data_IF_332911160280
#
_entry.id   IF_332911160280
#
_cell.length_a   1.000
_cell.length_b   1.000
_cell.length_c   1.000
_cell.angle_alpha   90.00
_cell.angle_beta   90.00
_cell.angle_gamma   90.00
#
_symmetry.space_group_name_H-M   'P 1'
#
loop_
_entity.id
_entity.type
_entity.pdbx_description
1 polymer ?
#
# COMPACT_ATOMS: atom_id res chain seq x y z
N UNK A 1 5.37 4.68 17.23
CA UNK A 1 4.68 4.44 16.93
C UNK A 1 4.94 2.72 16.65
N UNK A 2 3.83 1.62 16.88
CA UNK A 2 3.81 0.22 16.66
C UNK A 2 4.59 -0.20 15.65
N UNK A 3 5.33 -1.91 16.08
CA UNK A 3 6.25 -2.29 14.97
C UNK A 3 5.44 -2.53 13.45
N UNK A 4 4.01 -2.86 13.75
CA UNK A 4 3.43 -3.19 12.61
C UNK A 4 3.00 -1.66 12.20
N UNK A 5 3.07 -0.49 12.29
CA UNK A 5 3.31 0.47 10.96
C UNK A 5 3.56 0.45 10.52
N UNK A 6 3.66 0.30 8.98
CA UNK A 6 4.87 0.36 7.82
C UNK A 6 4.94 1.63 7.21
N UNK A 7 5.87 2.29 7.42
CA UNK A 7 6.39 3.67 7.08
C UNK A 7 4.94 4.29 6.95
N UNK A 8 4.07 4.66 8.25
CA UNK A 8 2.68 5.32 8.32
C UNK A 8 2.66 6.77 7.78
N UNK A 9 3.97 7.65 8.10
CA UNK A 9 4.06 8.94 7.34
C UNK A 9 4.62 8.88 5.65
N UNK A 10 3.98 8.21 5.39
CA UNK A 10 4.70 8.15 3.69
C UNK A 10 4.77 9.73 3.10
N UNK A 11 3.95 10.66 3.17
CA UNK A 11 3.94 12.00 2.54
C UNK A 11 5.09 12.92 3.55
N UNK A 12 4.67 12.81 4.94
CA UNK A 12 5.62 13.47 5.90
C UNK A 12 7.17 13.07 5.50
N UNK A 13 7.59 11.77 5.11
CA UNK A 13 8.75 11.50 5.36
C UNK A 13 9.26 11.97 3.56
N UNK A 14 8.31 11.73 2.45
CA UNK A 14 8.81 12.24 1.21
C UNK A 14 9.05 13.45 1.59
N UNK A 15 8.22 14.48 2.00
CA UNK A 15 8.46 16.20 2.61
C UNK A 15 10.39 15.94 2.70
N UNK A 16 10.31 15.36 3.96
CA UNK A 16 11.52 15.30 4.67
C UNK A 16 13.13 14.62 3.90
N UNK A 17 12.63 14.05 2.70
CA UNK A 17 13.34 13.75 1.88
C UNK A 17 14.06 14.77 0.85
N UNK A 18 12.63 15.55 0.41
CA UNK A 18 12.94 16.60 -0.43
C UNK A 18 13.83 17.93 0.44
N UNK A 19 13.31 18.50 1.49
CA UNK A 19 13.90 19.34 2.47
C UNK A 19 15.22 18.89 2.54
N UNK A 20 16.07 17.82 2.66
CA UNK A 20 16.59 17.29 2.80
C UNK A 20 17.64 16.89 1.93
N UNK A 21 17.29 17.07 0.75
CA UNK A 21 18.05 16.50 -0.05
C UNK A 21 19.45 17.04 -1.24
N UNK A 22 20.34 16.24 -1.27
CA UNK A 22 21.70 16.54 -1.44
C UNK A 22 22.13 17.87 -2.45
N UNK A 23 21.32 17.32 -3.91
CA UNK A 23 21.63 17.90 -4.99
C UNK A 23 20.28 18.69 -5.81
N UNK A 24 18.88 18.23 -5.34
CA UNK A 24 18.11 18.92 -5.69
C UNK A 24 17.34 19.70 -4.69
N UNK A 25 16.19 20.55 -5.42
CA UNK A 25 15.52 21.35 -4.45
C UNK A 25 16.15 22.66 -3.56
N UNK A 26 17.33 22.82 -3.95
CA UNK A 26 18.57 23.53 -2.98
C UNK A 26 17.98 25.13 -3.86
N UNK A 27 17.40 25.42 -4.45
CA UNK A 27 16.66 26.76 -4.93
C UNK A 27 16.16 27.28 -4.00
N UNK A 28 16.38 29.04 -3.76
CA UNK A 28 15.36 29.75 -2.54
C UNK A 28 13.96 29.32 -3.53
N UNK A 29 13.26 29.04 -4.67
CA UNK A 29 12.25 28.95 -4.74
C UNK A 29 11.71 27.79 -4.15
N UNK A 30 12.48 26.48 -4.49
CA UNK A 30 11.83 25.33 -4.19
C UNK A 30 11.90 25.28 -2.11
N UNK A 31 12.67 25.63 -1.51
CA UNK A 31 12.79 25.71 -0.63
C UNK A 31 12.30 26.47 0.65
N UNK A 32 11.24 27.65 -0.14
CA UNK A 32 10.36 28.45 0.61
C UNK A 32 9.12 27.78 0.14
N UNK A 33 8.71 26.85 -0.83
CA UNK A 33 7.68 26.16 -0.97
C UNK A 33 7.52 25.01 -0.11
N UNK A 34 9.05 24.17 0.02
CA UNK A 34 9.00 22.79 0.91
C UNK A 34 8.74 23.78 2.69
N UNK A 35 9.14 24.83 2.27
CA UNK A 35 8.80 25.45 4.11
C UNK A 35 6.65 25.66 3.95
N UNK A 36 6.79 26.26 2.99
CA UNK A 36 5.18 26.49 3.32
C UNK A 36 4.64 25.41 3.27
N UNK A 37 4.62 24.09 2.49
CA UNK A 37 4.46 22.84 2.39
C UNK A 37 4.43 21.96 3.84
N UNK A 38 5.42 22.19 4.45
CA UNK A 38 5.47 21.69 5.87
C UNK A 38 4.43 22.02 6.64
N UNK A 39 4.41 23.19 6.81
CA UNK A 39 3.90 24.18 7.71
C UNK A 39 1.96 23.64 7.46
N UNK A 40 1.63 23.73 6.07
CA UNK A 40 0.57 23.11 6.18
C UNK A 40 0.18 21.38 6.43
N UNK A 41 0.94 20.62 5.90
CA UNK A 41 1.19 19.56 6.23
C UNK A 41 1.39 19.17 7.91
N UNK A 42 1.75 20.06 8.57
CA UNK A 42 1.66 19.59 9.82
C UNK A 42 0.43 20.15 10.80
N UNK A 43 0.00 21.11 10.37
CA UNK A 43 -1.18 21.49 10.57
C UNK A 43 -2.45 20.13 9.82
N UNK A 44 -2.48 19.66 8.56
CA UNK A 44 -3.34 18.35 8.20
C UNK A 44 -2.71 17.17 9.17
N UNK A 45 -1.66 16.48 9.36
CA UNK A 45 -1.04 15.58 10.04
C UNK A 45 -1.84 15.75 11.71
N UNK A 46 -1.64 17.15 12.39
CA UNK A 46 -1.75 17.02 13.91
C UNK A 46 -3.46 17.01 14.20
N UNK A 47 -4.46 17.33 13.11
CA UNK A 47 -5.44 17.45 12.87
C UNK A 47 -6.26 16.20 12.65
N UNK A 48 -5.71 15.13 12.10
CA UNK A 48 -5.73 14.02 11.23
C UNK A 48 -5.70 13.15 12.82
N UNK A 49 -4.34 13.60 13.65
CA UNK A 49 -4.22 12.49 14.98
C UNK A 49 -4.71 12.52 16.25
N UNK A 50 -5.45 13.97 16.08
CA UNK A 50 -6.44 14.36 17.37
C UNK A 50 -7.88 13.26 16.85
N UNK A 51 -7.93 13.04 15.65
CA UNK A 51 -9.46 12.35 15.36
C UNK A 51 -8.84 10.61 15.82
N UNK A 52 -10.22 10.00 16.53
CA UNK A 52 -10.23 9.22 16.95
C UNK A 52 -11.14 8.14 16.59
N UNK A 53 -11.04 6.55 15.36
CA UNK A 53 -11.87 6.25 15.06
C UNK A 53 -12.38 6.41 13.32
N UNK A 54 -13.54 6.00 12.70
CA UNK A 54 -13.68 4.80 13.03
C UNK A 54 -12.86 3.24 13.08
N UNK A 55 -13.79 2.67 14.08
CA UNK A 55 -13.10 1.46 14.21
C UNK A 55 -14.07 0.11 13.38
N UNK A 56 -13.54 -1.02 14.07
CA UNK A 56 -13.95 -2.08 13.59
C UNK A 56 -15.73 -2.36 14.09
N UNK A 57 -16.52 -2.02 15.22
CA UNK A 57 -17.43 -1.51 15.38
C UNK A 57 -18.06 -0.64 14.57
N UNK A 58 -19.17 -0.63 14.16
CA UNK A 58 -19.87 0.91 13.69
C UNK A 58 -20.48 1.72 15.19
N UNK A 59 -20.37 2.97 14.95
CA UNK A 59 -20.79 3.78 15.82
C UNK A 59 -21.50 4.80 15.01
N UNK A 60 -22.61 5.89 15.57
CA UNK A 60 -23.17 7.19 15.32
C UNK A 60 -22.15 8.14 14.64
N UNK A 61 -20.91 7.77 15.53
CA UNK A 61 -19.95 9.20 15.01
C UNK A 61 -19.23 8.27 13.89
N UNK A 62 -18.92 7.56 13.42
CA UNK A 62 -18.39 6.96 12.29
C UNK A 62 -18.13 8.57 10.77
N UNK A 63 -19.59 8.50 10.38
CA UNK A 63 -19.85 9.38 9.62
C UNK A 63 -19.12 10.64 9.96
N UNK A 64 -19.81 11.33 10.79
CA UNK A 64 -18.48 12.50 11.41
C UNK A 64 -17.50 12.44 11.24
N UNK A 65 -16.73 11.50 11.66
CA UNK A 65 -15.18 11.55 11.62
C UNK A 65 -14.70 11.43 10.25
N UNK A 66 -15.43 10.44 9.35
CA UNK A 66 -15.11 10.12 8.04
C UNK A 66 -15.01 11.51 7.34
N UNK A 67 -16.10 12.07 7.58
CA UNK A 67 -16.50 13.38 6.93
C UNK A 67 -15.35 14.26 7.18
N UNK A 68 -15.15 14.74 8.98
CA UNK A 68 -13.91 15.40 9.24
C UNK A 68 -12.75 14.88 8.09
N UNK A 69 -11.82 13.70 8.65
CA UNK A 69 -11.01 13.18 7.60
C UNK A 69 -11.30 13.87 6.03
N UNK A 70 -11.97 13.24 5.50
CA UNK A 70 -12.37 14.28 4.27
C UNK A 70 -11.90 15.84 3.76
N UNK A 71 -13.11 16.24 4.79
CA UNK A 71 -12.94 18.32 4.57
C UNK A 71 -10.89 18.29 5.15
N UNK A 72 -10.33 17.66 5.73
CA UNK A 72 -8.70 18.05 6.01
C UNK A 72 -8.56 17.80 5.18
N UNK A 73 -8.62 16.30 4.49
CA UNK A 73 -7.20 15.77 3.09
C UNK A 73 -8.20 16.78 1.88
N UNK A 74 -8.78 17.20 1.75
CA UNK A 74 -9.45 18.21 0.65
C UNK A 74 -8.67 19.46 1.01
N UNK A 75 -8.77 20.32 2.20
CA UNK A 75 -7.95 21.26 2.32
C UNK A 75 -6.47 21.29 2.18
N UNK A 76 -6.27 20.05 2.47
CA UNK A 76 -4.73 19.81 2.00
C UNK A 76 -4.04 19.99 0.49
N UNK A 77 -5.04 19.09 0.16
CA UNK A 77 -4.73 19.06 -1.36
C UNK A 77 -5.00 20.21 -2.09
N UNK A 78 -6.02 20.97 -2.15
CA UNK A 78 -6.24 22.29 -2.61
C UNK A 78 -5.55 23.25 -2.46
N UNK A 79 -4.88 22.96 -1.19
CA UNK A 79 -3.52 23.92 -0.93
C UNK A 79 -2.37 23.36 -2.07
N UNK A 80 -2.19 22.44 -2.01
CA UNK A 80 -1.18 21.41 -2.87
C UNK A 80 -1.15 21.46 -4.15
N UNK A 81 -2.66 22.12 -4.83
CA UNK A 81 -2.46 21.94 -6.24
C UNK A 81 -2.88 23.20 -6.78
N UNK A 82 -2.25 24.32 -5.95
CA UNK A 82 -2.31 25.38 -6.59
C UNK A 82 -0.88 25.64 -7.41
N UNK A 83 -0.84 26.32 -8.30
CA UNK A 83 -0.32 26.62 -9.27
C UNK A 83 0.85 26.45 -9.17
N UNK A 84 2.12 27.48 -8.65
CA UNK A 84 2.89 27.16 -8.44
C UNK A 84 3.70 25.91 -7.72
N UNK A 85 3.18 25.21 -6.71
CA UNK A 85 3.69 24.41 -5.98
C UNK A 85 3.33 23.08 -7.12
N UNK A 86 2.22 22.82 -7.80
CA UNK A 86 2.13 22.17 -8.89
C UNK A 86 3.07 22.01 -9.90
N UNK A 87 3.13 22.75 -10.38
CA UNK A 87 4.60 23.89 -11.58
C UNK A 87 6.15 23.45 -10.97
N UNK A 88 6.40 23.05 -9.88
CA UNK A 88 7.69 22.94 -9.09
C UNK A 88 7.97 21.95 -9.11
N UNK A 89 6.60 21.26 -8.37
CA UNK A 89 6.79 19.68 -7.75
C UNK A 89 5.97 18.74 -8.81
N UNK A 90 7.11 18.46 -9.88
CA UNK A 90 6.04 17.46 -11.00
C UNK A 90 5.69 16.16 -10.44
N UNK A 91 5.01 15.56 -11.28
CA UNK A 91 4.27 14.27 -11.24
C UNK A 91 5.33 13.25 -10.46
N UNK A 92 6.74 13.44 -11.15
CA UNK A 92 7.88 12.46 -10.62
C UNK A 92 7.89 12.28 -9.56
N UNK A 93 8.07 13.52 -8.56
CA UNK A 93 8.12 13.76 -7.06
C UNK A 93 7.76 12.64 -6.14
N UNK A 94 6.48 12.44 -6.54
CA UNK A 94 5.47 11.99 -6.18
C UNK A 94 5.02 12.26 -4.61
N UNK A 95 5.00 13.66 -4.94
CA UNK A 95 4.81 14.77 -3.64
C UNK A 95 2.65 14.35 -3.73
N UNK A 96 2.30 14.73 -4.97
CA UNK A 96 0.64 14.38 -4.49
C UNK A 96 0.11 12.99 -4.58
N UNK A 97 0.69 12.12 -4.67
CA UNK A 97 0.39 10.70 -4.83
C UNK A 97 0.66 9.97 -3.55
N UNK A 98 1.43 10.47 -2.42
CA UNK A 98 1.84 10.02 -1.33
C UNK A 98 1.19 10.48 -0.39
N UNK A 99 0.33 11.72 -0.32
CA UNK A 99 -0.53 12.00 0.60
C UNK A 99 -2.09 11.43 0.37
N UNK A 100 -2.50 10.58 -0.61
CA UNK A 100 -3.18 9.32 -0.68
C UNK A 100 -3.07 8.21 0.15
N UNK A 101 -1.80 7.79 0.19
CA UNK A 101 -1.24 7.00 1.07
C UNK A 101 -1.31 6.91 2.64
N UNK A 102 -0.68 8.38 2.50
CA UNK A 102 -0.55 8.91 4.13
C UNK A 102 -2.16 9.00 4.68
N UNK A 103 -3.19 9.46 4.21
CA UNK A 103 -4.19 9.87 4.32
C UNK A 103 -5.18 8.63 4.89
N UNK A 104 -4.94 7.11 4.07
CA UNK A 104 -5.70 6.15 3.89
C UNK A 104 -4.62 5.37 5.29
N UNK A 105 -3.73 5.53 5.88
CA UNK A 105 -3.24 5.26 6.90
C UNK A 105 -4.16 6.25 8.07
N UNK A 106 -4.27 7.54 8.34
CA UNK A 106 -5.15 8.23 9.18
C UNK A 106 -6.57 7.66 9.22
N UNK A 107 -7.06 6.82 7.71
CA UNK A 107 -8.64 6.51 7.58
C UNK A 107 -9.16 5.35 8.39
N UNK A 108 -7.91 4.12 8.12
CA UNK A 108 -7.90 2.71 8.68
C UNK A 108 -7.30 2.81 9.80
N UNK A 109 -6.18 3.51 10.78
CA UNK A 109 -5.75 2.94 11.64
C UNK A 109 -6.01 2.70 13.04
N UNK A 110 -7.23 3.63 13.28
CA UNK A 110 -8.20 2.80 14.21
C UNK A 110 -9.08 1.58 14.14
N UNK A 111 -9.09 1.52 13.14
CA UNK A 111 -9.72 0.11 12.42
C UNK A 111 -8.93 -1.33 12.31
N UNK A 112 -7.96 -1.16 11.92
CA UNK A 112 -6.46 -1.54 12.19
C UNK A 112 -6.38 -2.31 13.04
N UNK A 113 -6.55 -1.49 14.38
CA UNK A 113 -5.85 -1.43 15.71
C UNK A 113 -7.05 -2.50 16.61
N UNK A 114 -8.24 -2.69 16.20
CA UNK A 114 -9.11 -3.65 17.06
C UNK A 114 -8.26 -5.24 16.85
N UNK A 115 -7.74 -5.30 15.63
CA UNK A 115 -7.25 -6.73 15.33
C UNK A 115 -6.12 -7.17 16.19
N UNK A 116 -5.93 -6.14 16.72
CA UNK A 116 -4.48 -6.05 17.63
C UNK A 116 -3.20 -6.24 17.31
N UNK A 117 -2.21 -6.14 18.14
CA UNK A 117 -0.68 -5.50 17.76
C UNK A 117 -0.19 -5.99 16.30
N UNK A 118 -0.40 -6.97 15.93
CA UNK A 118 0.40 -8.03 14.95
C UNK A 118 0.03 -7.04 13.34
N UNK A 119 -1.49 -6.55 13.94
CA UNK A 119 -1.92 -6.40 12.29
C UNK A 119 -1.08 -4.83 11.65
N UNK A 120 -0.91 -4.81 10.37
CA UNK A 120 0.23 -4.48 9.56
C UNK A 120 -0.14 -3.60 8.84
N UNK A 121 -0.11 -2.05 9.14
CA UNK A 121 -0.37 -1.36 7.74
C UNK A 121 0.22 0.01 7.58
N UNK A 122 -0.36 0.37 6.43
CA UNK A 122 0.76 1.25 5.65
C UNK A 122 1.78 0.83 4.62
N UNK A 123 2.25 1.80 4.04
CA UNK A 123 3.27 1.11 3.07
C UNK A 123 4.15 0.21 2.78
N UNK A 124 3.65 -1.03 2.11
CA UNK A 124 5.18 -2.04 2.29
C UNK A 124 5.37 -3.12 1.23
N UNK A 125 6.39 -3.86 1.06
CA UNK A 125 6.93 -4.61 0.33
C UNK A 125 6.39 -5.82 0.86
N UNK A 126 5.39 -6.55 0.37
CA UNK A 126 4.10 -7.78 0.28
C UNK A 126 4.95 -8.92 -0.51
N UNK A 127 4.84 -10.11 0.42
CA UNK A 127 5.08 -11.51 -0.87
C UNK A 127 4.41 -11.48 -2.11
N UNK A 128 5.51 -12.08 -2.91
CA UNK A 128 4.99 -12.11 -4.34
C UNK A 128 5.53 -13.41 -4.54
N UNK A 129 6.53 -13.50 -4.49
CA UNK A 129 6.28 -15.30 -4.88
C UNK A 129 7.54 -16.26 -4.38
N UNK A 130 8.27 -17.24 -3.86
CA UNK A 130 9.11 -17.85 -3.77
C UNK A 130 9.61 -19.06 -4.78
N UNK A 131 10.86 -18.73 -4.71
CA UNK A 131 11.77 -19.51 -5.78
C UNK A 131 12.83 -20.01 -5.20
N UNK A 132 13.41 -21.21 -5.35
CA UNK A 132 14.78 -22.00 -4.57
C UNK A 132 15.95 -21.85 -5.63
N UNK A 133 17.37 -21.17 -4.95
CA UNK A 133 18.36 -21.01 -6.18
C UNK A 133 19.76 -21.90 -5.64
N UNK A 134 19.83 -22.45 -5.55
CA UNK A 134 20.96 -23.29 -5.12
C UNK A 134 22.02 -23.33 -5.95
N UNK A 135 23.43 -22.94 -5.53
CA UNK A 135 24.35 -22.37 -6.94
C UNK A 135 24.88 -23.71 -7.47
N UNK A 136 24.56 -25.08 -7.06
CA UNK A 136 24.57 -26.87 -7.53
C UNK A 136 24.07 -27.36 -6.88
N UNK A 137 24.26 -28.29 -7.44
CA UNK A 137 23.18 -29.58 -6.85
C UNK A 137 23.95 -30.04 -5.45
N UNK A 138 25.11 -30.34 -5.01
CA UNK A 138 25.81 -30.72 -3.88
C UNK A 138 25.04 -29.43 -2.68
N UNK A 139 24.69 -28.27 -2.95
CA UNK A 139 24.72 -26.91 -2.28
C UNK A 139 23.21 -26.91 -1.69
N UNK A 140 22.18 -27.50 -3.16
CA UNK A 140 20.74 -27.74 -2.90
C UNK A 140 20.45 -28.88 -1.69
N UNK A 141 21.48 -29.55 -1.36
CA UNK A 141 21.29 -30.53 -0.43
C UNK A 141 21.72 -30.51 1.40
N UNK A 142 21.95 -28.92 1.06
CA UNK A 142 22.69 -28.67 2.64
C UNK A 142 21.93 -28.04 3.05
N UNK A 143 20.95 -26.87 2.44
CA UNK A 143 19.57 -25.90 2.57
C UNK A 143 18.94 -25.75 1.45
N UNK A 144 18.08 -25.42 1.45
CA UNK A 144 16.55 -24.73 0.53
C UNK A 144 17.60 -23.51 -0.77
N UNK A 145 18.07 -22.42 0.15
CA UNK A 145 18.69 -21.85 -0.65
C UNK A 145 17.07 -20.87 -1.64
N UNK A 146 16.34 -20.58 -0.71
CA UNK A 146 15.07 -19.53 -1.06
C UNK A 146 14.93 -18.44 -0.98
N UNK A 147 14.61 -17.92 -2.14
CA UNK A 147 14.45 -16.33 -2.39
C UNK A 147 13.21 -15.84 -2.50
N UNK A 148 12.76 -14.82 -1.41
CA UNK A 148 11.53 -14.29 -1.68
C UNK A 148 10.90 -12.91 -2.46
N UNK A 149 10.70 -13.11 -3.54
CA UNK A 149 9.97 -11.86 -4.41
C UNK A 149 8.94 -11.14 -3.67
N UNK A 150 9.30 -10.02 -3.65
CA UNK A 150 8.33 -9.06 -3.37
C UNK A 150 7.77 -8.31 -3.91
N UNK A 151 6.76 -7.24 -3.68
CA UNK A 151 5.75 -6.30 -4.56
C UNK A 151 5.32 -5.27 -3.61
N UNK A 152 6.10 -3.98 -4.17
CA UNK A 152 5.59 -2.49 -4.00
C UNK A 152 4.48 -2.40 -3.67
N UNK A 153 3.76 -2.36 -2.80
CA UNK A 153 2.08 -1.32 -2.64
C UNK A 153 1.95 -0.68 -2.18
N UNK A 154 1.12 0.61 -2.69
CA UNK A 154 1.35 2.13 -2.29
C UNK A 154 0.53 1.82 -0.40
N UNK A 155 -0.43 0.95 -0.16
CA UNK A 155 -1.11 0.97 1.28
C UNK A 155 -1.17 -0.47 1.23
N UNK A 156 -1.21 -0.86 2.81
CA UNK A 156 -1.53 -2.32 2.81
C UNK A 156 -1.94 -2.62 4.29
N UNK A 157 -3.10 -3.64 4.46
CA UNK A 157 -3.20 -3.99 5.80
C UNK A 157 -3.40 -5.38 5.66
N UNK A 158 -2.44 -6.05 6.55
CA UNK A 158 -2.26 -7.44 6.43
C UNK A 158 -1.60 -8.16 7.51
N UNK A 159 -0.39 -8.35 7.49
CA UNK A 159 -0.04 -9.32 8.58
C UNK A 159 1.65 -9.87 7.93
N UNK A 160 2.50 -9.68 9.15
CA UNK A 160 4.16 -10.50 9.17
C UNK A 160 4.32 -11.26 9.46
N UNK A 161 4.61 -12.28 8.24
CA UNK A 161 4.90 -13.61 9.06
C UNK A 161 6.31 -14.03 8.86
N UNK A 162 6.66 -14.82 9.58
CA UNK A 162 8.19 -15.77 9.37
C UNK A 162 8.07 -16.80 9.52
N UNK A 163 8.75 -17.41 8.23
CA UNK A 163 8.79 -19.10 7.50
C UNK A 163 10.03 -19.32 7.89
N UNK A 164 10.12 -20.64 8.29
CA UNK A 164 11.43 -21.72 8.33
C UNK A 164 11.53 -22.36 7.00
N UNK A 165 12.60 -22.53 6.14
CA UNK A 165 12.76 -23.92 5.22
C UNK A 165 13.80 -24.55 6.10
N UNK A 166 13.84 -25.99 5.74
CA UNK A 166 14.80 -27.24 6.34
C UNK A 166 15.16 -27.73 4.85
N UNK A 167 16.27 -28.08 4.81
CA UNK A 167 16.27 -28.93 3.79
C UNK A 167 16.60 -30.28 4.81
N UNK A 168 16.28 -31.67 4.26
CA UNK A 168 15.89 -32.79 4.72
C UNK A 168 17.58 -33.56 5.10
N UNK A 169 17.52 -33.81 6.28
CA UNK A 169 18.95 -34.41 6.47
C UNK A 169 19.52 -35.25 5.62
N UNK A 170 20.78 -35.20 4.84
CA UNK A 170 21.26 -35.91 4.19
C UNK A 170 21.85 -37.29 5.60
N UNK A 171 22.60 -38.63 4.91
CA UNK A 171 22.89 -39.37 6.41
C UNK A 171 24.05 -39.25 6.23
N UNK A 172 24.68 -38.10 6.34
CA UNK A 172 26.09 -38.44 6.71
C UNK A 172 26.47 -36.63 7.51
N UNK A 173 27.01 -37.06 8.55
CA UNK A 173 27.12 -36.11 9.32
C UNK A 173 28.94 -35.32 8.53
N UNK A 174 28.47 -34.17 7.95
CA UNK A 174 30.06 -33.00 8.08
C UNK A 174 30.45 -32.77 9.60
N UNK A 175 31.62 -33.09 9.68
CA UNK A 175 31.69 -32.97 11.50
C UNK A 175 32.51 -31.43 11.63
N UNK A 176 32.01 -30.51 10.76
CA UNK A 176 32.58 -29.15 11.14
C UNK A 176 31.35 -28.24 11.35
N UNK A 177 31.32 -27.16 12.83
CA UNK A 177 30.35 -27.54 13.78
C UNK A 177 29.44 -25.73 13.10
N UNK A 178 30.45 -25.20 12.38
CA UNK A 178 29.99 -23.41 12.35
C UNK A 178 30.77 -23.07 10.85
N UNK A 179 30.59 -22.88 9.74
CA UNK A 179 29.98 -21.96 8.50
C UNK A 179 29.54 -20.84 8.48
N UNK A 180 29.87 -19.32 8.50
CA UNK A 180 29.38 -17.98 8.24
C UNK A 180 29.82 -18.26 7.02
N UNK A 181 28.83 -18.24 5.96
CA UNK A 181 29.59 -18.14 4.48
C UNK A 181 29.00 -17.19 4.00
N UNK A 182 29.70 -16.07 3.14
CA UNK A 182 30.19 -14.55 2.83
C UNK A 182 28.37 -15.27 1.82
N UNK A 183 27.51 -13.97 2.02
CA UNK A 183 27.23 -13.96 0.19
C UNK A 183 27.79 -13.38 -0.54
N UNK A 184 27.42 -14.23 -1.57
CA UNK A 184 27.65 -13.36 -2.75
C UNK A 184 26.94 -11.99 -2.99
N UNK A 185 27.68 -10.82 -2.70
CA UNK A 185 27.45 -9.07 -3.05
C UNK A 185 27.05 -9.20 -4.38
N UNK A 186 25.84 -9.77 -4.59
CA UNK A 186 25.36 -8.67 -5.98
C UNK A 186 24.20 -7.92 -5.57
N UNK A 187 25.11 -6.67 -5.40
CA UNK A 187 24.01 -5.43 -5.32
C UNK A 187 23.17 -5.03 -6.22
N UNK A 188 21.89 -4.63 -6.11
CA UNK A 188 21.50 -3.06 -4.87
C UNK A 188 20.44 -3.99 -4.09
N UNK A 189 20.66 -3.56 -2.70
CA UNK A 189 19.24 -3.16 -1.74
C UNK A 189 18.04 -4.30 -1.40
N UNK A 190 17.92 -5.02 -0.43
CA UNK A 190 16.49 -5.20 0.14
C UNK A 190 16.10 -6.41 -0.44
N UNK A 191 16.92 -7.47 -0.02
CA UNK A 191 16.52 -8.84 0.42
C UNK A 191 16.26 -9.12 1.52
N UNK A 192 15.26 -9.38 2.38
CA UNK A 192 15.14 -9.56 3.75
C UNK A 192 16.26 -10.47 4.46
N UNK A 193 16.66 -9.87 5.47
CA UNK A 193 17.46 -10.68 5.97
C UNK A 193 17.49 -12.01 6.53
N UNK A 194 18.03 -13.03 5.93
CA UNK A 194 17.99 -14.43 5.78
C UNK A 194 18.40 -14.86 6.86
N UNK A 195 17.80 -15.34 8.03
CA UNK A 195 18.85 -15.89 9.05
C UNK A 195 18.90 -17.36 9.00
N UNK A 196 20.57 -17.75 8.76
CA UNK A 196 20.95 -19.53 8.12
C UNK A 196 21.07 -19.75 9.93
N UNK A 197 20.53 -21.00 10.08
CA UNK A 197 21.21 -21.97 11.48
C UNK A 197 21.37 -23.33 10.91
N UNK A 198 22.21 -23.58 10.59
CA UNK A 198 22.61 -25.31 9.98
C UNK A 198 22.25 -25.49 8.67
N UNK A 199 21.13 -26.14 8.58
CA UNK A 199 20.40 -26.28 7.26
C UNK A 199 18.90 -25.36 6.93
N UNK A 200 18.88 -25.04 8.34
CA UNK A 200 17.12 -23.87 8.64
C UNK A 200 17.41 -22.60 7.78
N UNK A 201 16.62 -22.34 6.95
CA UNK A 201 16.44 -20.63 6.45
C UNK A 201 15.55 -20.31 7.36
N UNK A 202 15.66 -19.16 7.73
CA UNK A 202 14.35 -18.33 8.19
C UNK A 202 14.00 -16.98 7.58
N UNK A 203 13.29 -16.58 6.83
CA UNK A 203 12.38 -15.36 6.50
C UNK A 203 11.51 -14.81 6.80
N UNK A 204 11.48 -13.54 7.08
CA UNK A 204 10.37 -12.64 7.15
C UNK A 204 9.87 -12.18 6.43
N UNK A 205 8.25 -11.91 6.10
CA UNK A 205 7.61 -11.37 5.41
C UNK A 205 6.54 -10.89 5.23
N UNK A 206 6.00 -9.88 5.02
CA UNK A 206 4.67 -9.19 5.18
C UNK A 206 3.70 -10.17 3.85
N UNK A 207 2.67 -10.25 4.40
CA UNK A 207 1.19 -10.43 3.22
C UNK A 207 -0.15 -9.84 3.12
N UNK A 208 -0.24 -9.15 2.41
CA UNK A 208 -1.48 -8.47 2.87
C UNK A 208 -2.83 -8.99 2.35
N UNK A 209 -3.83 -8.35 3.07
CA UNK A 209 -5.27 -8.80 3.62
C UNK A 209 -6.09 -8.20 2.29
N UNK A 210 -5.46 -6.66 2.45
CA UNK A 210 -5.79 -5.35 1.75
C UNK A 210 -5.01 -4.89 1.16
N UNK A 211 -4.47 -4.74 -0.42
CA UNK A 211 -3.68 -3.92 -1.11
C UNK A 211 -4.74 -2.42 -1.86
N UNK A 212 -3.90 -1.05 -1.49
CA UNK A 212 -4.71 -0.01 -2.26
C UNK A 212 -3.56 0.72 -2.89
N UNK A 213 -3.56 0.49 -4.33
CA UNK A 213 -3.11 1.02 -5.14
C UNK A 213 -3.37 2.80 -5.55
N UNK A 214 -2.57 3.84 -5.05
CA UNK A 214 -2.95 5.06 -4.80
C UNK A 214 -2.22 5.80 -5.72
N UNK A 215 -3.15 6.39 -7.22
CA UNK A 215 -2.38 7.19 -8.20
C UNK A 215 -3.44 8.45 -8.48
N UNK A 216 -2.46 9.48 -8.65
CA UNK A 216 -2.95 10.76 -9.16
C UNK A 216 -4.44 10.40 -10.38
N UNK A 217 -4.34 10.12 -11.19
CA UNK A 217 -5.15 9.69 -12.45
C UNK A 217 -4.69 8.30 -12.90
N UNK A 218 -5.73 7.92 -13.45
CA UNK A 218 -5.75 6.42 -13.94
C UNK A 218 -5.73 5.97 -15.28
N UNK A 219 -4.83 5.61 -16.26
CA UNK A 219 -4.63 5.39 -17.54
C UNK A 219 -4.89 4.08 -17.59
N UNK A 220 -5.04 3.68 -18.79
CA UNK A 220 -5.67 1.97 -19.48
C UNK A 220 -3.96 1.20 -19.11
N UNK A 221 -2.81 1.70 -18.96
CA UNK A 221 -1.67 1.03 -19.17
C UNK A 221 -1.82 0.47 -17.34
N UNK A 222 -1.53 1.75 -16.71
CA UNK A 222 -1.78 1.47 -15.00
C UNK A 222 -2.61 0.55 -14.60
N UNK A 223 -4.03 0.38 -15.35
CA UNK A 223 -5.35 -1.05 -15.03
C UNK A 223 -4.36 -1.67 -15.20
N UNK A 224 -3.87 -2.19 -16.77
CA UNK A 224 -3.45 -3.49 -17.35
C UNK A 224 -2.49 -4.02 -15.82
N UNK A 225 -1.47 -3.05 -15.65
CA UNK A 225 -0.24 -3.09 -14.74
C UNK A 225 -1.07 -3.66 -13.16
N UNK A 226 -1.85 -2.80 -12.33
CA UNK A 226 -2.57 -3.19 -11.49
C UNK A 226 -3.90 -4.42 -11.05
N UNK A 227 -3.83 -4.70 -12.76
CA UNK A 227 -4.92 -5.81 -12.97
C UNK A 227 -3.63 -7.10 -12.69
N UNK A 228 -2.68 -6.86 -13.49
CA UNK A 228 -1.83 -8.05 -13.45
C UNK A 228 -1.01 -8.27 -11.78
N UNK A 229 -1.30 -7.14 -11.30
CA UNK A 229 -0.81 -7.08 -9.42
C UNK A 229 -1.63 -7.64 -8.82
N UNK A 230 -2.88 -7.72 -8.93
CA UNK A 230 -4.27 -8.37 -8.61
C UNK A 230 -4.66 -9.89 -8.75
N UNK A 231 -4.21 -10.23 -9.82
CA UNK A 231 -4.13 -11.89 -10.05
C UNK A 231 -2.87 -12.50 -9.61
N UNK A 232 -1.83 -11.49 -9.57
CA UNK A 232 -0.78 -12.49 -9.16
C UNK A 232 -0.59 -12.63 -7.59
N UNK A 233 -1.13 -11.21 -6.70
CA UNK A 233 -1.71 -11.16 -5.13
C UNK A 233 -2.96 -12.49 -4.81
N UNK A 234 -3.88 -12.54 -5.68
CA UNK A 234 -4.78 -13.63 -5.48
C UNK A 234 -4.37 -15.00 -5.34
N UNK A 235 -3.56 -15.17 -6.59
CA UNK A 235 -3.18 -16.60 -6.61
C UNK A 235 -2.04 -16.85 -5.67
N UNK A 236 -1.74 -16.02 -4.63
CA UNK A 236 -0.80 -16.43 -3.42
C UNK A 236 -1.74 -16.09 -1.81
N UNK A 237 -2.85 -14.94 -2.23
CA UNK A 237 -3.78 -15.00 -1.01
C UNK A 237 -5.31 -14.39 -1.67
N UNK A 238 -5.47 -15.71 -1.82
CA UNK A 238 -7.63 -15.91 -2.39
C UNK A 238 -8.11 -14.39 -2.12
N UNK A 239 -7.79 -14.38 -0.95
CA UNK A 239 -8.85 -13.65 0.09
C UNK A 239 -8.70 -12.32 0.56
N UNK A 240 -7.77 -11.96 -0.40
CA UNK A 240 -6.81 -10.65 -0.69
C UNK A 240 -7.74 -9.84 -1.50
N UNK A 241 -8.28 -8.49 -0.69
CA UNK A 241 -9.23 -7.71 -1.77
C UNK A 241 -8.07 -6.12 -1.82
N UNK A 242 -7.91 -6.10 -3.77
CA UNK A 242 -7.40 -5.21 -4.32
C UNK A 242 -7.52 -4.16 -5.02
N UNK A 243 -7.79 -2.97 -4.00
CA UNK A 243 -8.25 -1.26 -4.48
C UNK A 243 -7.38 -0.76 -5.22
N UNK A 244 -7.92 -0.20 -6.41
CA UNK A 244 -7.16 1.29 -7.00
C UNK A 244 -7.98 2.16 -6.68
N UNK A 245 -7.37 3.54 -6.09
CA UNK A 245 -8.07 4.90 -5.94
C UNK A 245 -7.13 5.87 -6.26
N UNK A 246 -7.45 6.79 -7.28
CA UNK A 246 -7.22 8.07 -7.72
C UNK A 246 -7.92 8.85 -7.61
N UNK A 247 -7.25 10.22 -7.87
CA UNK A 247 -8.49 11.59 -8.05
C UNK A 247 -9.57 11.70 -9.42
N UNK A 248 -8.33 11.63 -10.28
CA UNK A 248 -9.47 11.57 -12.04
C UNK A 248 -9.20 10.65 -12.74
N UNK A 249 -10.13 9.98 -13.54
CA UNK A 249 -9.97 9.26 -14.20
C UNK A 249 -9.72 9.55 -16.07
N UNK A 250 -8.88 8.73 -16.31
CA UNK A 250 -8.36 8.87 -17.77
C UNK A 250 -8.40 7.66 -19.13
N UNK A 251 -9.47 6.89 -18.68
CA UNK A 251 -10.08 6.21 -19.53
C UNK A 251 -11.25 6.44 -20.24
N UNK A 252 -10.99 6.00 -21.35
CA UNK A 252 -12.41 6.05 -22.61
C UNK A 252 -13.25 4.91 -22.09
N UNK A 253 -14.38 5.28 -22.84
CA UNK A 253 -15.92 4.35 -22.92
C UNK A 253 -15.38 3.26 -23.36
N UNK A 254 -14.45 2.63 -24.26
CA UNK A 254 -14.16 1.25 -24.77
C UNK A 254 -13.36 0.60 -24.23
N UNK A 255 -13.26 0.95 -22.59
CA UNK A 255 -12.65 -0.23 -21.79
C UNK A 255 -14.08 -0.54 -21.06
N UNK A 256 -13.74 -2.54 -21.41
CA UNK A 256 -14.58 -3.33 -20.26
C UNK A 256 -13.67 -3.44 -18.89
N UNK A 257 -14.72 -2.59 -18.11
CA UNK A 257 -13.81 -2.58 -16.70
C UNK A 257 -14.04 -4.50 -16.29
N UNK A 258 -14.84 -5.02 -16.46
CA UNK A 258 -15.38 -6.25 -16.32
C UNK A 258 -14.14 -7.06 -16.00
N UNK A 259 -13.22 -6.99 -17.25
CA UNK A 259 -12.20 -8.19 -17.80
C UNK A 259 -10.96 -7.61 -16.55
N UNK A 260 -10.69 -6.63 -15.46
CA UNK A 260 -9.96 -6.23 -14.86
C UNK A 260 -9.78 -7.47 -13.51
N UNK A 261 -8.75 -7.82 -12.95
CA UNK A 261 -8.87 -8.79 -11.66
C UNK A 261 -9.12 -7.76 -10.45
N UNK A 262 -8.86 -6.80 -10.37
CA UNK A 262 -9.01 -5.24 -9.28
C UNK A 262 -10.44 -5.53 -8.60
N UNK A 263 -10.73 -5.38 -7.63
CA UNK A 263 -11.98 -5.74 -6.74
C UNK A 263 -12.68 -4.40 -7.05
N UNK A 264 -11.87 -3.57 -6.65
CA UNK A 264 -12.82 -1.75 -6.84
C UNK A 264 -11.67 -1.03 -7.14
N UNK A 265 -12.61 -0.42 -8.03
CA UNK A 265 -11.78 1.10 -8.48
C UNK A 265 -12.10 2.43 -8.12
N UNK A 266 -11.68 3.59 -7.19
CA UNK A 266 -12.46 4.53 -6.42
C UNK A 266 -12.37 5.92 -7.18
N UNK A 267 -12.72 6.73 -8.03
CA UNK A 267 -12.61 7.85 -8.50
C UNK A 267 -12.93 8.91 -7.69
N UNK A 268 -12.07 9.42 -6.64
CA UNK A 268 -12.21 10.36 -5.51
C UNK A 268 -13.21 11.73 -5.57
N UNK A 269 -12.72 12.38 -7.20
CA UNK A 269 -13.42 13.53 -7.49
C UNK A 269 -14.30 13.51 -8.89
N UNK A 270 -14.94 12.01 -8.57
CA UNK A 270 -15.85 11.88 -9.80
C UNK A 270 -15.93 13.09 -11.69
N UNK A 271 -14.50 13.08 -11.63
CA UNK A 271 -14.03 13.54 -12.90
C UNK A 271 -12.22 13.03 -13.57
N UNK A 272 -13.07 13.44 -15.05
CA UNK A 272 -11.97 13.13 -16.07
C UNK A 272 -10.84 13.96 -15.64
N UNK A 273 -9.69 13.08 -16.42
CA UNK A 273 -8.38 13.61 -15.93
C UNK A 273 -8.82 14.63 -17.81
N UNK A 274 -7.85 16.33 -16.88
CA UNK A 274 -7.42 16.93 -18.12
C UNK A 274 -5.82 17.21 -18.09
N UNK A 275 -5.55 17.35 -18.96
CA UNK A 275 -4.04 17.75 -19.14
C UNK A 275 -3.93 19.02 -18.06
N UNK A 276 -2.04 19.02 -17.17
CA UNK A 276 -1.94 19.83 -16.24
C UNK A 276 -2.24 21.14 -16.32
N UNK A 277 -2.02 21.75 -17.55
CA UNK A 277 -2.59 22.91 -18.04
C UNK A 277 -3.40 23.73 -17.89
N UNK A 278 -4.57 22.90 -18.68
CA UNK A 278 -5.91 23.32 -18.27
C UNK A 278 -6.73 23.04 -17.21
N UNK A 279 -5.93 22.68 -16.19
CA UNK A 279 -6.45 22.31 -14.94
C UNK A 279 -6.34 24.01 -13.71
N UNK A 280 -5.65 24.86 -14.84
CA UNK A 280 -5.47 26.72 -14.47
C UNK A 280 -6.67 27.38 -15.31
N UNK A 281 -6.95 26.73 -16.13
CA UNK A 281 -7.41 27.63 -16.86
C UNK A 281 -8.93 27.74 -16.19
N UNK A 282 -9.46 29.52 -16.20
CA UNK A 282 -10.88 29.79 -15.90
C UNK A 282 -12.34 29.30 -16.28
N UNK A 283 -12.58 28.57 -17.00
CA UNK A 283 -13.30 27.71 -17.42
C UNK A 283 -12.94 26.08 -16.64
N UNK A 284 -12.10 26.01 -15.55
CA UNK A 284 -11.90 24.59 -15.62
C UNK A 284 -12.32 24.53 -13.67
N UNK A 285 -13.79 24.07 -13.81
CA UNK A 285 -14.27 23.81 -12.02
C UNK A 285 -13.62 22.09 -11.68
N UNK A 286 -12.91 22.51 -10.41
CA UNK A 286 -11.77 21.11 -9.97
C UNK A 286 -13.33 20.74 -8.96
N UNK A 287 -14.03 18.98 -9.24
CA UNK A 287 -14.24 18.74 -8.22
C UNK A 287 -13.82 18.54 -7.02
N UNK A 288 -14.52 18.66 -5.97
CA UNK A 288 -14.06 18.34 -4.27
C UNK A 288 -13.77 17.05 -3.96
N UNK A 289 -13.19 16.38 -3.48
CA UNK A 289 -13.46 14.76 -2.82
C UNK A 289 -14.14 14.66 -2.50
N UNK A 290 -14.75 13.58 -3.00
CA UNK A 290 -16.51 13.37 -2.91
C UNK A 290 -16.21 12.14 -0.77
N UNK A 291 -17.07 12.79 -0.32
CA UNK A 291 -17.48 12.05 1.19
C UNK A 291 -18.17 10.80 0.83
N UNK A 292 -18.79 10.41 -0.15
CA UNK A 292 -19.64 9.40 -0.12
C UNK A 292 -18.35 7.86 -0.95
N UNK A 293 -17.84 8.45 -1.99
CA UNK A 293 -16.58 7.26 -2.05
C UNK A 293 -15.60 7.28 -0.87
N UNK A 294 -15.45 8.34 -0.39
CA UNK A 294 -14.84 7.75 0.84
C UNK A 294 -15.53 7.02 1.87
N UNK A 295 -16.37 6.99 2.29
CA UNK A 295 -17.44 6.52 3.14
C UNK A 295 -17.49 4.69 2.70
N UNK A 296 -17.84 4.72 1.42
CA UNK A 296 -17.85 3.30 0.55
C UNK A 296 -16.82 2.70 0.27
N UNK A 297 -15.05 3.13 0.25
CA UNK A 297 -14.48 2.89 0.21
C UNK A 297 -13.93 2.40 1.65
N UNK A 298 -14.08 3.13 3.07
CA UNK A 298 -14.11 2.53 4.66
C UNK A 298 -14.95 1.40 5.19
N UNK A 299 -16.34 1.43 3.96
CA UNK A 299 -16.99 0.32 4.55
C UNK A 299 -16.86 -1.12 3.58
N UNK A 300 -16.37 -0.74 2.34
CA UNK A 300 -15.59 -2.07 1.80
C UNK A 300 -14.72 -2.95 2.66
N UNK A 301 -13.91 -1.63 3.25
CA UNK A 301 -12.57 -2.63 3.74
C UNK A 301 -13.02 -2.82 5.06
N UNK A 302 -14.06 -2.52 6.05
CA UNK A 302 -14.50 -2.60 7.66
C UNK A 302 -15.59 -4.03 6.72
N UNK A 303 -16.20 -3.99 6.08
CA UNK A 303 -16.92 -5.50 5.51
C UNK A 303 -16.02 -6.40 5.46
N UNK A 304 -15.07 -6.00 4.50
CA UNK A 304 -13.55 -7.49 4.30
C UNK A 304 -12.92 -7.77 5.56
N UNK A 305 -12.52 -6.71 6.88
CA UNK A 305 -11.81 -7.31 7.16
C UNK A 305 -12.73 -7.75 8.57
N UNK A 306 -13.96 -7.76 8.82
CA UNK A 306 -14.65 -8.25 10.12
C UNK A 306 -14.99 -9.71 9.25
N UNK A 307 -15.61 -9.96 7.86
CA UNK A 307 -16.05 -11.01 7.52
C UNK A 307 -15.51 -12.79 7.36
N UNK A 308 -16.21 -13.75 7.48
CA UNK A 308 -15.65 -15.21 7.27
C UNK A 308 -15.15 -15.04 6.32
N UNK A 309 -13.79 -14.96 6.13
CA UNK A 309 -13.55 -15.11 4.62
C UNK A 309 -13.34 -17.28 4.70
N UNK A 310 -13.17 -18.03 5.17
CA UNK A 310 -13.52 -19.29 5.46
C UNK A 310 -14.49 -20.34 4.45
N UNK A 311 -16.16 -19.25 4.07
CA UNK A 311 -16.91 -19.44 3.70
C UNK A 311 -16.76 -21.37 2.98
N UNK A 312 -16.80 -21.93 4.27
CA UNK A 312 -16.73 -23.42 4.00
C UNK A 312 -17.43 -23.81 3.13
N UNK A 313 -17.44 -25.27 2.62
CA UNK A 313 -18.01 -25.98 1.73
C UNK A 313 -19.62 -26.35 2.38
N UNK A 314 -19.45 -26.83 3.87
CA UNK A 314 -20.25 -26.85 4.42
C UNK A 314 -21.55 -25.77 4.71
N UNK A 315 -20.98 -24.52 4.92
CA UNK A 315 -21.90 -23.30 5.25
C UNK A 315 -22.59 -23.36 3.72
N UNK A 316 -21.53 -23.29 2.80
CA UNK A 316 -22.34 -23.34 1.21
C UNK A 316 -23.52 -24.09 0.49
N UNK A 317 -23.52 -25.45 1.30
CA UNK A 317 -24.17 -26.49 1.12
C UNK A 317 -25.60 -25.99 1.89
N UNK A 318 -25.50 -25.73 2.93
CA UNK A 318 -26.71 -25.54 3.93
C UNK A 318 -27.79 -24.63 3.06
N UNK A 319 -26.54 -23.26 2.33
CA UNK A 319 -27.40 -21.81 1.74
C UNK A 319 -27.88 -22.12 0.79
N UNK A 320 -27.14 -23.60 -0.12
CA UNK A 320 -27.44 -24.02 -2.06
C UNK A 320 -26.39 -23.03 -2.53
N UNK A 321 -25.49 -22.20 -1.32
CA UNK A 321 -24.52 -21.65 -2.96
C UNK A 321 -23.01 -21.59 -1.94
N UNK A 322 -21.45 -21.70 -2.79
CA UNK A 322 -20.52 -21.93 -2.34
C UNK A 322 -19.78 -20.47 -2.29
N UNK A 323 -20.17 -19.40 -2.92
CA UNK A 323 -19.40 -18.25 -3.50
C UNK A 323 -20.86 -17.36 -2.65
N UNK A 324 -20.32 -16.44 -1.42
CA UNK A 324 -20.85 -15.14 -1.57
C UNK A 324 -20.56 -13.70 -2.19
N UNK A 325 -21.71 -12.88 -2.38
CA UNK A 325 -21.22 -11.86 -3.38
C UNK A 325 -20.88 -10.57 -2.44
#
# INVERSE_FOLDING_TARGET
MPKSDRNPLVHGSNLEQKENHRTKYRDVGSKKYLSEIRAEYDKWHSANLELVGPTSTPTAQDEAIIATRVELLSKYKDFLDQQHYAEKFDSRSNLHSSVLEEFLYYLFKDLVRDFGENALIGKSHTFKDIFFVPPKYSEMLKRPYARIEKKDHDFVIGATIQVSFEAATPPEKDENPREVLPLLKEEPENYSEVTVTGNTETHIFDIPVVAIECKTYLDKTMLEGSSRAAEDLKARNPNSLYVVLMEWIKLTSNVNLRKYKVDQIYVLRQQKNTDREFRYEEKYVKNSINLVVVQHLFHKVRKHLKMDWTGGIEHGIERGWLIDE
#
